data_IF_613022240317
#
_entry.id   IF_613022240317
#
_cell.length_a   1.000
_cell.length_b   1.000
_cell.length_c   1.000
_cell.angle_alpha   90.00
_cell.angle_beta   90.00
_cell.angle_gamma   90.00
#
_symmetry.space_group_name_H-M   'P 1'
#
loop_
_entity.id
_entity.type
_entity.pdbx_description
1 polymer ?
#
# COMPACT_ATOMS: atom_id res chain seq x y z
N UNK A 1 -17.33 -13.58 -29.88
CA UNK A 1 -18.91 -13.08 -29.53
C UNK A 1 -18.95 -12.10 -30.56
N UNK A 2 -19.89 -11.48 -31.48
CA UNK A 2 -19.82 -10.20 -32.58
C UNK A 2 -21.30 -10.24 -31.64
N UNK A 3 -21.51 -8.67 -31.97
CA UNK A 3 -22.71 -7.99 -31.50
C UNK A 3 -24.24 -8.73 -31.87
N UNK A 4 -24.25 -8.72 -33.15
CA UNK A 4 -25.06 -10.13 -33.34
C UNK A 4 -25.61 -10.90 -32.17
N UNK A 5 -24.52 -11.72 -32.01
CA UNK A 5 -24.51 -13.17 -30.93
C UNK A 5 -24.59 -12.74 -30.22
N UNK A 6 -24.60 -11.62 -29.91
CA UNK A 6 -24.62 -11.16 -27.80
C UNK A 6 -26.38 -11.05 -28.01
N UNK A 7 -26.75 -10.23 -28.89
CA UNK A 7 -28.01 -9.39 -29.17
C UNK A 7 -29.18 -10.33 -29.10
N UNK A 8 -28.77 -11.79 -29.53
CA UNK A 8 -29.90 -12.98 -29.83
C UNK A 8 -30.21 -13.75 -28.35
N UNK A 9 -28.66 -13.52 -27.29
CA UNK A 9 -28.59 -14.02 -25.96
C UNK A 9 -28.80 -13.30 -24.87
N UNK A 10 -29.15 -11.90 -25.57
CA UNK A 10 -29.25 -10.71 -23.95
C UNK A 10 -30.42 -10.83 -23.15
N UNK A 11 -31.54 -11.67 -24.04
CA UNK A 11 -32.71 -12.08 -22.90
C UNK A 11 -32.69 -13.15 -21.85
N UNK A 12 -31.82 -13.47 -22.35
CA UNK A 12 -31.32 -14.86 -21.29
C UNK A 12 -30.19 -14.74 -20.58
N UNK A 13 -29.27 -13.63 -20.54
CA UNK A 13 -28.37 -12.94 -19.62
C UNK A 13 -29.36 -12.13 -18.79
N UNK A 14 -29.93 -11.75 -19.32
CA UNK A 14 -30.91 -10.56 -18.49
C UNK A 14 -31.37 -11.22 -17.53
N UNK A 15 -32.13 -12.24 -17.58
CA UNK A 15 -33.27 -13.44 -17.21
C UNK A 15 -31.76 -14.26 -15.93
N UNK A 16 -30.99 -14.21 -16.00
CA UNK A 16 -29.96 -14.50 -15.12
C UNK A 16 -29.67 -13.87 -14.42
N UNK A 17 -28.83 -12.81 -14.94
CA UNK A 17 -28.78 -11.68 -13.98
C UNK A 17 -29.76 -11.03 -12.78
N UNK A 18 -30.81 -10.97 -13.11
CA UNK A 18 -32.22 -10.90 -12.63
C UNK A 18 -31.92 -11.60 -11.50
N UNK A 19 -31.37 -13.05 -11.10
CA UNK A 19 -32.09 -13.78 -10.08
C UNK A 19 -30.69 -13.27 -9.04
N UNK A 20 -29.77 -12.45 -9.30
CA UNK A 20 -29.08 -11.80 -8.39
C UNK A 20 -28.88 -10.06 -7.98
N UNK A 21 -30.14 -9.66 -8.99
CA UNK A 21 -30.03 -8.18 -8.54
C UNK A 21 -30.00 -7.74 -6.74
N UNK A 22 -31.01 -8.28 -6.30
CA UNK A 22 -30.54 -7.76 -4.74
C UNK A 22 -29.62 -8.92 -3.66
N UNK A 23 -28.48 -8.76 -4.39
CA UNK A 23 -27.02 -9.43 -3.62
C UNK A 23 -26.63 -8.31 -2.51
N UNK A 24 -26.12 -9.17 -1.96
CA UNK A 24 -25.67 -8.59 -0.34
C UNK A 24 -24.42 -7.60 -0.46
N UNK A 25 -23.49 -7.93 -1.66
CA UNK A 25 -22.75 -7.07 -2.14
C UNK A 25 -22.95 -5.74 -3.10
N UNK A 26 -24.40 -5.33 -2.97
CA UNK A 26 -24.77 -4.56 -3.55
C UNK A 26 -23.93 -4.26 -4.71
N UNK A 27 -23.94 -5.15 -6.18
CA UNK A 27 -23.22 -4.97 -7.24
C UNK A 27 -24.39 -4.61 -8.23
N UNK A 28 -24.14 -3.38 -8.78
CA UNK A 28 -25.56 -2.89 -9.98
C UNK A 28 -25.60 -4.16 -10.82
N UNK A 29 -26.76 -4.28 -11.61
CA UNK A 29 -27.29 -5.42 -12.47
C UNK A 29 -26.21 -5.04 -13.71
N UNK A 30 -25.97 -4.19 -13.99
CA UNK A 30 -25.10 -3.70 -15.32
C UNK A 30 -23.62 -4.59 -15.00
N UNK A 31 -23.16 -4.46 -13.94
CA UNK A 31 -21.83 -5.51 -13.37
C UNK A 31 -21.82 -6.72 -13.29
N UNK A 32 -23.30 -6.93 -12.78
CA UNK A 32 -23.63 -8.66 -12.86
C UNK A 32 -23.86 -8.74 -14.54
N UNK A 33 -24.69 -7.97 -15.74
CA UNK A 33 -24.43 -8.90 -16.93
C UNK A 33 -23.21 -8.70 -17.35
N UNK A 34 -22.27 -7.82 -17.14
CA UNK A 34 -20.79 -7.33 -17.64
C UNK A 34 -19.96 -8.49 -17.27
N UNK A 35 -20.11 -9.77 -16.08
CA UNK A 35 -19.82 -10.67 -15.94
C UNK A 35 -20.53 -11.59 -16.38
N UNK A 36 -21.69 -11.73 -16.45
CA UNK A 36 -22.72 -13.03 -17.32
C UNK A 36 -21.73 -12.97 -18.68
N UNK A 37 -21.68 -11.62 -19.61
CA UNK A 37 -21.27 -11.23 -20.80
C UNK A 37 -19.62 -12.13 -20.54
N UNK A 38 -19.02 -12.06 -20.10
CA UNK A 38 -17.73 -12.93 -20.08
C UNK A 38 -18.11 -15.06 -20.18
N UNK A 39 -19.10 -15.09 -19.54
CA UNK A 39 -19.53 -16.50 -19.79
C UNK A 39 -20.24 -16.26 -20.61
N UNK A 40 -20.55 -15.81 -21.54
CA UNK A 40 -21.24 -16.20 -23.18
C UNK A 40 -19.93 -16.05 -23.55
N UNK A 41 -18.85 -15.47 -24.10
CA UNK A 41 -17.76 -15.09 -24.59
C UNK A 41 -17.05 -16.60 -24.64
N UNK A 42 -16.82 -17.22 -22.87
CA UNK A 42 -16.52 -18.47 -22.73
C UNK A 42 -17.32 -19.46 -23.66
N UNK A 43 -18.32 -19.32 -23.53
CA UNK A 43 -19.49 -20.12 -24.19
C UNK A 43 -19.31 -20.71 -25.83
N UNK A 44 -18.95 -19.42 -26.51
CA UNK A 44 -18.83 -19.51 -27.75
C UNK A 44 -17.57 -20.17 -28.03
N UNK A 45 -16.70 -19.81 -27.21
CA UNK A 45 -15.23 -20.08 -27.50
C UNK A 45 -15.21 -21.63 -27.07
N UNK A 46 -15.67 -21.87 -26.40
CA UNK A 46 -15.36 -23.70 -25.45
C UNK A 46 -16.81 -24.63 -26.05
N UNK A 47 -17.44 -24.24 -26.78
CA UNK A 47 -18.87 -25.08 -26.97
C UNK A 47 -17.98 -26.68 -27.88
N UNK A 48 -18.56 -27.75 -28.02
CA UNK A 48 -18.04 -28.67 -28.61
C UNK A 48 -19.44 -28.83 -29.15
N UNK A 49 -20.05 -29.39 -30.35
CA UNK A 49 -21.18 -30.45 -30.79
C UNK A 49 -20.40 -31.78 -30.04
N UNK A 50 -21.69 -32.65 -30.44
CA UNK A 50 -21.20 -33.94 -30.25
C UNK A 50 -21.10 -34.46 -28.68
N UNK A 51 -21.22 -33.50 -27.46
CA UNK A 51 -20.87 -34.00 -26.08
C UNK A 51 -22.60 -33.96 -25.34
N UNK A 52 -23.65 -34.32 -26.07
CA UNK A 52 -24.64 -34.64 -25.52
C UNK A 52 -25.62 -33.09 -25.14
N UNK A 53 -25.05 -32.11 -24.41
CA UNK A 53 -25.90 -31.13 -24.35
C UNK A 53 -25.65 -29.78 -25.65
N UNK A 54 -27.05 -28.99 -25.84
CA UNK A 54 -27.61 -28.17 -26.85
C UNK A 54 -26.65 -27.08 -26.26
N UNK A 55 -26.16 -26.23 -27.37
CA UNK A 55 -25.55 -25.00 -26.68
C UNK A 55 -26.07 -23.79 -25.97
N UNK A 56 -27.56 -23.95 -26.55
CA UNK A 56 -28.29 -22.96 -25.33
C UNK A 56 -27.92 -23.28 -23.96
N UNK A 57 -27.93 -24.56 -23.68
CA UNK A 57 -28.24 -25.24 -22.10
C UNK A 57 -26.35 -25.26 -21.71
N UNK A 58 -25.63 -24.94 -22.18
CA UNK A 58 -23.72 -24.52 -22.55
C UNK A 58 -24.11 -23.51 -22.09
N UNK A 59 -24.83 -21.94 -22.63
CA UNK A 59 -24.63 -21.12 -22.85
C UNK A 59 -25.09 -20.11 -21.50
N UNK A 60 -26.39 -21.39 -21.28
CA UNK A 60 -26.72 -20.68 -19.35
C UNK A 60 -25.82 -21.19 -19.10
N UNK A 61 -25.51 -22.50 -18.47
CA UNK A 61 -23.77 -22.99 -17.49
C UNK A 61 -22.94 -21.76 -17.44
N UNK A 62 -22.56 -21.41 -18.73
CA UNK A 62 -21.46 -20.23 -18.92
C UNK A 62 -22.26 -19.01 -17.88
N UNK A 63 -22.98 -18.87 -18.26
CA UNK A 63 -23.16 -17.15 -17.67
C UNK A 63 -23.67 -17.27 -16.18
N UNK A 64 -24.63 -18.48 -15.60
CA UNK A 64 -25.02 -18.81 -14.85
C UNK A 64 -23.77 -18.94 -13.70
N UNK A 65 -22.38 -19.70 -14.01
CA UNK A 65 -21.05 -20.12 -13.54
C UNK A 65 -20.25 -18.90 -13.50
N UNK A 66 -20.28 -18.12 -14.46
CA UNK A 66 -19.35 -16.68 -14.16
C UNK A 66 -20.22 -15.69 -13.28
N UNK A 67 -20.87 -15.40 -13.22
CA UNK A 67 -21.96 -14.70 -12.12
C UNK A 67 -21.92 -15.49 -10.59
N UNK A 68 -22.12 -16.49 -10.56
CA UNK A 68 -22.02 -17.19 -9.36
C UNK A 68 -20.57 -17.67 -8.33
N UNK A 69 -19.50 -17.71 -10.08
CA UNK A 69 -18.19 -17.56 -9.30
C UNK A 69 -17.54 -16.43 -8.84
N UNK A 70 -18.16 -15.37 -9.54
CA UNK A 70 -17.51 -13.72 -8.90
C UNK A 70 -17.99 -13.53 -7.37
N UNK A 71 -19.50 -13.62 -6.72
CA UNK A 71 -19.83 -13.50 -6.14
C UNK A 71 -19.41 -14.51 -5.30
N UNK A 72 -18.63 -15.78 -5.35
CA UNK A 72 -17.78 -16.51 -4.35
C UNK A 72 -16.78 -16.04 -4.05
N UNK A 73 -16.30 -15.03 -4.99
CA UNK A 73 -14.83 -14.15 -4.69
C UNK A 73 -15.11 -13.32 -3.73
N UNK A 74 -16.32 -12.25 -3.81
CA UNK A 74 -16.59 -11.54 -3.64
C UNK A 74 -16.99 -11.70 -1.67
N UNK A 75 -17.99 -13.25 -1.69
CA UNK A 75 -17.94 -13.53 -0.29
C UNK A 75 -16.70 -14.03 0.61
N UNK A 76 -15.57 -14.20 -0.38
CA UNK A 76 -14.10 -14.96 0.24
C UNK A 76 -13.42 -12.94 0.53
N UNK A 77 -13.88 -12.17 -0.50
CA UNK A 77 -13.15 -10.71 -0.13
C UNK A 77 -13.81 -10.58 1.51
N UNK A 78 -15.02 -10.15 1.14
CA UNK A 78 -15.88 -9.76 2.53
C UNK A 78 -15.88 -10.61 3.87
N UNK A 79 -15.80 -12.01 3.51
CA UNK A 79 -15.19 -12.79 4.97
C UNK A 79 -14.31 -12.50 5.50
N UNK A 80 -12.88 -11.97 4.81
CA UNK A 80 -11.91 -11.48 4.83
C UNK A 80 -11.86 -10.18 5.74
N UNK A 81 -12.37 -9.11 5.43
CA UNK A 81 -12.58 -7.46 6.10
C UNK A 81 -13.83 -7.53 6.65
N UNK A 82 -14.37 -6.97 7.58
CA UNK A 82 -15.53 -6.66 7.97
C UNK A 82 -15.31 -4.97 7.47
N UNK A 83 -15.59 -4.07 6.77
CA UNK A 83 -15.87 -3.32 6.31
C UNK A 83 -16.88 -2.29 6.31
N UNK A 84 -16.75 -1.56 7.48
CA UNK A 84 -17.57 -0.31 7.84
C UNK A 84 -17.17 1.29 7.26
N UNK A 85 -17.83 2.10 6.96
CA UNK A 85 -17.89 2.97 6.00
C UNK A 85 -17.40 3.92 7.37
N UNK A 86 -15.92 4.90 7.37
CA UNK A 86 -15.62 5.63 8.10
C UNK A 86 -17.02 6.90 8.60
N UNK A 87 -17.52 6.99 7.48
CA UNK A 87 -18.85 8.26 7.51
C UNK A 87 -19.89 7.04 8.69
N UNK A 88 -19.56 5.96 9.21
CA UNK A 88 -20.29 5.49 9.74
C UNK A 88 -20.62 5.99 11.24
N UNK A 89 -21.76 6.75 11.70
CA UNK A 89 -21.90 7.56 12.82
C UNK A 89 -22.07 6.88 14.34
N UNK A 90 -21.15 7.04 15.04
CA UNK A 90 -21.30 6.07 16.63
C UNK A 90 -21.77 6.72 17.31
N UNK A 91 -21.71 7.88 17.69
CA UNK A 91 -22.80 9.12 18.30
C UNK A 91 -23.29 10.24 17.72
N UNK A 92 -24.31 10.74 18.17
CA UNK A 92 -25.31 12.08 17.53
C UNK A 92 -24.21 13.23 16.94
N UNK A 93 -22.62 13.50 17.39
CA UNK A 93 -21.94 14.24 16.48
C UNK A 93 -20.94 13.32 16.14
N UNK A 94 -20.46 12.20 16.20
CA UNK A 94 -19.15 11.78 16.24
C UNK A 94 -19.58 10.31 15.16
N UNK A 95 -18.27 10.62 14.12
CA UNK A 95 -18.47 9.44 13.19
C UNK A 95 -17.32 8.50 13.15
N UNK A 96 -16.87 7.48 12.74
CA UNK A 96 -15.88 6.49 12.90
C UNK A 96 -14.12 6.99 12.65
N UNK A 97 -14.94 7.96 11.41
CA UNK A 97 -13.45 8.82 10.65
C UNK A 97 -12.85 9.27 12.09
N UNK A 98 -13.52 10.23 12.99
CA UNK A 98 -13.48 11.20 13.58
C UNK A 98 -12.52 10.19 15.24
N UNK A 99 -12.30 9.03 15.44
CA UNK A 99 -12.13 8.18 16.61
C UNK A 99 -11.00 7.67 15.87
N UNK A 100 -11.12 7.26 14.44
CA UNK A 100 -9.66 6.66 13.91
C UNK A 100 -8.23 7.85 14.20
N UNK A 101 -7.32 7.20 15.29
CA UNK A 101 -6.21 7.73 15.41
C UNK A 101 -4.95 7.44 14.15
N UNK A 102 -4.57 8.37 13.75
CA UNK A 102 -3.65 8.96 12.50
C UNK A 102 -2.44 8.70 13.02
N UNK A 103 -1.66 7.43 12.79
CA UNK A 103 -0.37 6.74 13.48
C UNK A 103 0.73 7.30 12.71
N UNK A 104 0.63 7.97 11.75
CA UNK A 104 1.52 8.78 11.02
C UNK A 104 2.11 9.90 11.88
N UNK A 105 1.69 10.91 12.61
CA UNK A 105 1.29 11.98 13.35
C UNK A 105 1.36 11.29 15.14
N UNK A 106 2.34 11.68 15.51
CA UNK A 106 2.68 11.80 16.90
C UNK A 106 3.23 13.12 17.32
N UNK A 107 1.83 13.77 17.80
CA UNK A 107 2.07 15.08 18.68
C UNK A 107 3.22 15.59 19.50
N UNK A 108 3.08 14.19 20.12
CA UNK A 108 4.15 14.38 21.56
C UNK A 108 5.70 14.44 21.07
N UNK A 109 5.85 13.63 19.80
CA UNK A 109 6.83 13.81 19.18
C UNK A 109 7.35 14.27 18.62
N UNK A 110 6.34 15.47 18.02
CA UNK A 110 6.78 16.81 17.14
C UNK A 110 7.37 17.77 18.02
N UNK A 111 6.73 18.16 19.22
CA UNK A 111 7.01 19.26 20.29
C UNK A 111 7.75 18.90 21.28
N UNK A 112 8.40 17.38 21.21
CA UNK A 112 9.47 16.60 21.71
C UNK A 112 10.85 17.29 20.80
N UNK A 113 10.42 17.12 19.58
CA UNK A 113 11.64 17.25 18.51
C UNK A 113 11.75 18.61 18.59
N UNK A 114 10.80 19.70 18.11
CA UNK A 114 11.28 21.30 18.68
C UNK A 114 11.92 21.55 19.38
N UNK A 115 11.39 21.07 21.32
CA UNK A 115 12.22 21.39 22.31
C UNK A 115 13.48 20.94 21.91
N UNK A 116 14.03 19.78 21.69
CA UNK A 116 15.04 19.16 21.32
C UNK A 116 16.11 20.11 20.15
N UNK A 117 15.52 20.69 19.56
CA UNK A 117 15.83 21.37 18.67
C UNK A 117 16.71 22.85 19.13
N UNK A 118 15.76 23.35 19.73
CA UNK A 118 15.96 24.26 20.52
C UNK A 118 17.15 24.10 21.72
N UNK A 119 17.39 23.20 22.06
CA UNK A 119 18.02 22.94 23.25
C UNK A 119 19.36 23.04 21.99
N UNK A 120 19.61 22.30 21.26
CA UNK A 120 20.68 22.01 20.20
C UNK A 120 21.40 23.60 19.92
N UNK A 121 20.89 24.53 19.32
CA UNK A 121 20.75 25.82 19.11
C UNK A 121 21.20 26.91 19.96
N UNK A 122 20.89 26.37 21.30
CA UNK A 122 21.00 26.93 22.59
C UNK A 122 23.05 26.90 22.73
N UNK A 123 22.82 24.99 23.07
CA UNK A 123 24.08 24.46 23.43
C UNK A 123 25.21 24.98 21.82
N UNK A 124 24.92 25.32 20.26
CA UNK A 124 25.57 25.85 19.53
C UNK A 124 26.37 27.41 19.98
N UNK A 125 25.66 28.06 20.19
CA UNK A 125 25.42 29.86 20.81
C UNK A 125 26.32 29.38 22.22
N UNK A 126 26.41 28.51 23.09
CA UNK A 126 27.71 28.67 24.30
C UNK A 126 28.84 27.68 23.67
N UNK A 127 29.23 26.87 22.56
CA UNK A 127 30.12 26.96 22.33
C UNK A 127 30.71 27.01 22.06
N UNK A 128 30.10 27.51 20.81
CA UNK A 128 31.18 28.12 19.23
C UNK A 128 30.95 30.02 19.65
N UNK A 129 32.18 30.62 19.20
CA UNK A 129 31.79 31.91 18.82
C UNK A 129 30.79 32.47 18.02
N UNK A 130 30.21 33.36 18.69
CA UNK A 130 28.70 34.28 18.11
C UNK A 130 28.97 34.08 16.63
N UNK A 131 29.87 34.57 16.17
CA UNK A 131 30.03 34.21 14.33
C UNK A 131 29.98 33.14 13.78
N UNK A 132 30.62 32.25 14.39
CA UNK A 132 30.47 30.80 14.20
C UNK A 132 29.77 29.94 13.98
N UNK A 133 28.72 30.29 15.48
CA UNK A 133 27.43 29.85 15.84
C UNK A 133 26.04 29.68 14.82
N UNK A 134 26.28 31.36 14.35
CA UNK A 134 25.14 31.80 13.50
C UNK A 134 25.51 30.92 12.21
N UNK A 135 26.36 30.80 11.52
CA UNK A 135 26.94 30.29 10.28
C UNK A 135 26.89 28.99 10.39
N UNK A 136 26.70 28.22 11.75
CA UNK A 136 26.20 26.83 11.90
C UNK A 136 24.84 26.63 11.74
N UNK A 137 24.20 27.35 12.46
CA UNK A 137 22.56 27.36 12.13
C UNK A 137 21.88 28.11 11.08
N UNK A 138 22.83 28.65 10.62
CA UNK A 138 22.26 29.10 9.39
C UNK A 138 22.03 28.06 8.06
N UNK A 139 23.01 27.45 7.83
CA UNK A 139 23.58 25.96 7.25
C UNK A 139 22.34 24.74 7.84
N UNK A 140 22.33 24.27 9.17
CA UNK A 140 21.86 23.28 9.21
C UNK A 140 20.31 22.99 10.13
N UNK A 141 19.90 24.64 10.69
CA UNK A 141 18.66 24.52 10.93
C UNK A 141 17.94 25.32 10.25
N UNK A 142 18.21 26.52 9.44
CA UNK A 142 17.58 27.37 8.41
C UNK A 142 18.00 26.56 6.99
N UNK A 143 18.59 25.62 6.74
CA UNK A 143 18.78 24.93 5.39
C UNK A 143 19.52 26.12 4.04
N UNK A 144 20.24 26.92 4.66
CA UNK A 144 20.87 27.60 3.70
C UNK A 144 21.56 27.35 2.57
N UNK A 145 22.13 27.63 1.62
CA UNK A 145 23.08 27.72 0.71
C UNK A 145 24.32 28.64 1.08
N UNK A 146 25.08 27.44 0.55
CA UNK A 146 26.61 28.27 1.03
C UNK A 146 26.79 29.55 0.65
N UNK A 147 26.27 29.28 -0.89
CA UNK A 147 26.72 31.21 -1.58
C UNK A 147 25.42 32.25 -1.04
N UNK A 148 24.68 32.11 -0.76
CA UNK A 148 23.65 32.99 0.16
C UNK A 148 24.49 33.25 1.36
N UNK A 149 24.87 32.26 2.67
CA UNK A 149 25.74 32.55 3.81
C UNK A 149 26.94 33.34 3.33
N UNK A 150 27.58 32.71 2.53
CA UNK A 150 29.05 33.43 2.17
C UNK A 150 28.61 35.00 1.20
N UNK A 151 27.72 35.02 0.58
CA UNK A 151 27.05 36.60 0.84
C UNK A 151 26.56 37.49 2.24
N UNK A 152 26.12 36.72 2.72
CA UNK A 152 25.40 37.11 3.67
C UNK A 152 26.90 37.84 5.22
N UNK A 153 27.48 36.83 5.23
CA UNK A 153 28.67 37.20 6.07
C UNK A 153 29.87 37.84 5.59
N UNK A 154 29.78 37.86 4.06
CA UNK A 154 30.80 38.69 3.41
C UNK A 154 32.24 38.02 3.53
N UNK A 155 32.17 36.34 2.96
CA UNK A 155 33.37 35.29 2.83
C UNK A 155 33.05 34.86 2.00
N UNK A 156 34.32 34.44 1.69
CA UNK A 156 34.66 32.97 0.53
C UNK A 156 33.81 32.19 1.03
N UNK A 157 33.45 30.96 -0.06
CA UNK A 157 32.92 30.22 0.09
C UNK A 157 33.85 29.12 0.81
N UNK A 158 34.87 28.67 0.18
CA UNK A 158 35.95 28.02 0.75
C UNK A 158 36.21 28.37 2.00
N UNK A 159 36.22 29.71 2.96
CA UNK A 159 36.24 29.85 4.33
C UNK A 159 34.82 29.60 5.07
N UNK A 160 34.05 29.93 4.41
CA UNK A 160 32.62 29.24 4.89
C UNK A 160 32.32 27.80 5.15
N UNK A 161 32.95 26.68 4.62
CA UNK A 161 33.16 25.49 4.41
C UNK A 161 34.35 24.93 5.64
N UNK A 162 35.44 25.86 5.45
CA UNK A 162 36.84 25.50 6.60
C UNK A 162 35.54 26.17 7.66
N UNK A 163 34.97 26.90 7.72
CA UNK A 163 34.47 27.46 9.64
C UNK A 163 33.44 26.01 9.76
N UNK A 164 32.42 25.51 9.23
CA UNK A 164 31.59 24.52 9.35
C UNK A 164 32.32 23.35 9.59
N UNK A 165 33.60 23.10 9.15
CA UNK A 165 33.95 21.77 9.64
C UNK A 165 34.66 21.88 11.16
N UNK A 166 35.37 23.54 11.26
CA UNK A 166 36.13 23.45 12.44
C UNK A 166 34.68 23.43 13.42
N UNK A 167 33.77 24.11 12.82
CA UNK A 167 32.53 23.98 13.91
C UNK A 167 31.89 22.52 14.61
N UNK A 168 32.06 21.87 13.42
CA UNK A 168 31.62 20.76 13.88
C UNK A 168 32.74 19.58 14.55
N UNK A 169 33.84 19.88 14.25
CA UNK A 169 34.87 18.91 15.41
C UNK A 169 34.62 19.69 16.45
N UNK A 170 34.83 21.05 16.96
CA UNK A 170 34.61 21.87 17.92
C UNK A 170 33.52 21.12 18.67
N UNK A 171 31.86 21.01 18.38
CA UNK A 171 30.96 20.43 18.75
C UNK A 171 31.11 18.77 19.16
N UNK A 172 31.80 18.22 18.67
CA UNK A 172 31.92 16.91 18.71
C UNK A 172 32.96 16.91 19.87
N UNK A 173 33.34 17.72 19.75
CA UNK A 173 34.74 17.51 20.89
C UNK A 173 34.24 18.02 22.27
N UNK A 174 33.49 19.17 22.31
CA UNK A 174 32.63 19.77 23.47
C UNK A 174 31.61 19.30 24.00
N UNK A 175 31.04 18.97 23.41
CA UNK A 175 29.35 18.22 23.62
C UNK A 175 29.46 16.94 23.75
N UNK A 176 29.22 16.71 25.14
CA UNK A 176 28.46 14.63 25.11
C UNK A 176 27.29 14.88 24.45
N UNK A 177 26.22 16.08 24.45
CA UNK A 177 24.92 15.38 23.85
C UNK A 177 25.08 15.37 22.55
N UNK A 178 25.61 16.14 21.92
CA UNK A 178 25.73 15.70 20.38
C UNK A 178 26.74 15.08 19.90
N UNK A 179 27.49 14.45 20.84
CA UNK A 179 28.25 13.63 20.31
C UNK A 179 27.37 12.44 20.58
N UNK A 180 26.96 11.80 21.99
CA UNK A 180 26.13 10.63 22.01
C UNK A 180 24.76 10.67 21.17
N UNK A 181 24.27 11.79 20.78
CA UNK A 181 23.35 11.58 19.49
C UNK A 181 23.60 11.19 17.75
N UNK A 182 25.29 12.16 17.54
CA UNK A 182 25.89 11.34 16.74
C UNK A 182 26.40 9.97 16.63
N UNK A 183 26.73 9.72 17.31
CA UNK A 183 27.16 8.08 17.64
C UNK A 183 26.01 7.43 17.44
N UNK A 184 24.30 7.63 18.31
CA UNK A 184 23.32 6.60 17.95
C UNK A 184 23.31 6.76 16.40
N UNK A 185 23.23 8.17 15.65
CA UNK A 185 22.81 7.87 14.57
C UNK A 185 23.75 6.87 13.76
N UNK A 186 24.99 7.19 13.82
CA UNK A 186 25.98 6.09 13.38
C UNK A 186 25.92 4.53 13.51
N UNK A 187 25.50 4.18 14.57
CA UNK A 187 24.87 2.61 14.99
C UNK A 187 23.66 2.56 14.46
N UNK A 188 22.47 3.24 14.28
CA UNK A 188 21.54 2.84 13.75
C UNK A 188 22.10 2.79 11.98
N UNK A 189 22.65 4.02 11.19
CA UNK A 189 23.13 3.55 10.23
C UNK A 189 23.86 2.35 10.01
N UNK A 190 24.83 2.07 10.58
CA UNK A 190 25.53 0.62 10.82
C UNK A 190 24.57 -0.39 10.71
N UNK A 191 23.91 -0.41 11.76
CA UNK A 191 22.67 -1.51 11.75
C UNK A 191 22.03 -1.54 10.44
N UNK A 192 21.46 -0.65 9.79
CA UNK A 192 20.95 -0.37 8.16
C UNK A 192 21.88 -0.80 7.15
N UNK A 193 22.83 -0.84 7.50
CA UNK A 193 23.66 -0.98 6.58
C UNK A 193 24.29 -2.53 6.27
N UNK A 194 23.98 -2.81 7.87
CA UNK A 194 24.27 -4.58 8.13
C UNK A 194 22.84 -5.19 7.56
N UNK A 195 22.66 -4.87 6.77
CA UNK A 195 21.17 -5.81 6.31
C UNK A 195 21.42 -7.27 5.68
N UNK A 196 22.87 -7.69 5.31
CA UNK A 196 23.69 -8.48 4.60
C UNK A 196 24.30 -9.18 5.45
N UNK A 197 24.71 -9.26 6.69
CA UNK A 197 26.19 -9.33 7.35
C UNK A 197 25.13 -10.58 8.50
N UNK A 198 23.83 -11.00 8.76
CA UNK A 198 22.96 -11.82 9.41
C UNK A 198 21.57 -11.35 8.90
N UNK A 199 20.89 -12.56 8.06
CA UNK A 199 19.65 -12.82 8.21
C UNK A 199 19.18 -13.63 9.02
N UNK A 200 19.87 -13.57 10.22
CA UNK A 200 18.64 -14.25 11.24
C UNK A 200 18.44 -13.67 12.46
N UNK A 201 18.67 -12.36 12.53
CA UNK A 201 18.57 -10.96 13.02
C UNK A 201 17.23 -10.14 12.52
N UNK A 202 17.04 -10.06 11.39
CA UNK A 202 15.57 -9.59 10.89
C UNK A 202 14.45 -9.52 11.24
N UNK A 203 13.92 -9.61 12.79
CA UNK A 203 12.21 -9.69 13.08
C UNK A 203 11.82 -8.83 11.94
N UNK A 204 11.51 -9.52 11.42
CA UNK A 204 10.06 -9.07 10.25
C UNK A 204 10.13 -10.06 9.12
N UNK A 205 9.62 -11.45 9.06
CA UNK A 205 8.41 -12.12 8.71
C UNK A 205 8.64 -12.33 7.33
N UNK A 206 9.81 -12.47 6.54
CA UNK A 206 9.97 -12.92 4.94
C UNK A 206 9.39 -14.45 4.75
N UNK A 207 8.80 -15.28 5.71
CA UNK A 207 7.73 -16.57 6.12
C UNK A 207 6.73 -15.87 5.63
N UNK A 208 6.23 -14.90 6.15
CA UNK A 208 4.37 -14.54 6.05
C UNK A 208 4.31 -13.99 4.46
N UNK A 209 5.37 -13.48 3.84
CA UNK A 209 4.91 -12.55 2.35
C UNK A 209 5.33 -14.00 1.86
N UNK A 210 6.55 -14.78 1.82
CA UNK A 210 6.56 -15.95 0.42
C UNK A 210 5.83 -16.74 0.87
N UNK A 211 5.09 -17.13 2.00
CA UNK A 211 3.92 -17.81 2.54
C UNK A 211 2.69 -17.90 2.15
N UNK A 212 2.01 -16.58 1.98
CA UNK A 212 1.47 -15.54 1.03
C UNK A 212 1.66 -15.47 0.04
N UNK A 213 2.36 -15.81 -1.02
CA UNK A 213 2.67 -15.22 -2.42
C UNK A 213 2.42 -16.64 -3.03
N UNK A 214 3.31 -17.89 -2.40
CA UNK A 214 3.09 -19.13 -2.09
C UNK A 214 1.60 -19.89 -2.33
N UNK A 215 0.79 -19.09 -1.27
CA UNK A 215 -0.66 -19.17 -0.98
C UNK A 215 -1.55 -19.21 -1.95
N UNK A 216 -1.07 -18.02 -2.23
CA UNK A 216 -2.06 -17.23 -3.80
C UNK A 216 -1.97 -18.11 -5.06
N UNK A 217 -0.57 -18.28 -5.34
CA UNK A 217 -0.38 -19.04 -6.55
C UNK A 217 -1.11 -20.48 -6.12
N UNK A 218 -1.35 -21.17 -5.24
CA UNK A 218 -1.81 -22.20 -4.82
C UNK A 218 -3.55 -22.37 -5.12
N UNK A 219 -3.83 -20.97 -4.62
CA UNK A 219 -5.18 -20.52 -5.12
C UNK A 219 -5.72 -20.64 -5.95
N UNK A 220 -4.77 -19.88 -7.03
CA UNK A 220 -5.00 -19.99 -8.24
C UNK A 220 -4.92 -21.18 -9.27
N UNK A 221 -4.10 -22.08 -8.91
CA UNK A 221 -3.70 -22.93 -9.55
C UNK A 221 -5.03 -24.15 -9.08
N UNK A 222 -5.36 -24.18 -8.07
CA UNK A 222 -6.58 -25.12 -7.39
C UNK A 222 -7.80 -24.22 -8.28
N UNK A 223 -8.06 -23.16 -8.59
CA UNK A 223 -9.23 -22.58 -9.21
C UNK A 223 -9.05 -23.07 -10.34
N UNK A 224 -8.14 -22.99 -11.27
CA UNK A 224 -7.78 -23.67 -12.34
C UNK A 224 -7.98 -25.06 -12.77
N UNK A 225 -7.99 -25.73 -11.59
CA UNK A 225 -7.92 -27.13 -11.71
C UNK A 225 -9.24 -27.35 -11.43
N UNK A 226 -9.94 -26.73 -10.91
CA UNK A 226 -11.44 -26.64 -10.38
C UNK A 226 -12.07 -26.63 -11.75
N UNK A 227 -12.20 -25.40 -12.29
CA UNK A 227 -12.78 -24.80 -13.51
C UNK A 227 -12.41 -25.80 -14.37
N UNK A 228 -11.53 -26.47 -14.73
CA UNK A 228 -10.90 -27.78 -15.45
C UNK A 228 -11.97 -28.83 -15.45
N UNK A 229 -12.21 -29.12 -14.21
CA UNK A 229 -12.77 -30.44 -13.54
C UNK A 229 -14.35 -30.29 -13.94
N UNK A 230 -14.52 -28.72 -13.32
CA UNK A 230 -16.38 -28.59 -13.83
C UNK A 230 -16.29 -28.93 -15.21
N UNK A 231 -15.44 -28.25 -16.19
CA UNK A 231 -15.70 -28.38 -17.32
C UNK A 231 -15.60 -29.76 -17.87
N UNK A 232 -15.09 -30.39 -17.55
CA UNK A 232 -14.88 -31.99 -17.65
C UNK A 232 -15.84 -33.03 -17.41
N UNK A 233 -16.74 -32.46 -15.63
CA UNK A 233 -18.05 -33.20 -15.46
C UNK A 233 -19.06 -32.93 -16.41
N UNK A 234 -19.09 -31.89 -16.98
CA UNK A 234 -20.06 -31.74 -18.28
C UNK A 234 -19.88 -31.85 -19.69
N UNK A 235 -18.76 -32.57 -19.63
CA UNK A 235 -18.13 -33.13 -20.91
C UNK A 235 -18.46 -34.84 -20.72
N UNK A 236 -19.01 -35.37 -20.24
CA UNK A 236 -19.17 -36.69 -19.84
C UNK A 236 -20.92 -37.20 -19.98
N UNK A 237 -21.35 -36.02 -20.11
CA UNK A 237 -23.22 -35.82 -20.37
C UNK A 237 -23.29 -34.77 -21.33
#
# INVERSE_FOLDING_TARGET
>A
MTDKEYLQYKSMLIKIANKFKNNPYGIDIEDIMQIGSLGMIRAFETYKEGKGMSFDTYMYSCISWSIKREFHNLKRIHGQYAITSLDHEIDEDTNMYDIIPNSSVNVESEVLEDMTLQEYIQEFKNILPPTKANIFIDRYVNELQIKDISAKYNKMDSAINSILRQCRSELMRKSFRIRKEYEKYIEQRKKSENIYTNPSIIEADSGYYNSRLELIKRLEEEQIKRDREFMSYYSCY
#
